data_IF_639020706690
#
_entry.id   IF_639020706690
#
_cell.length_a   1.000
_cell.length_b   1.000
_cell.length_c   1.000
_cell.angle_alpha   90.00
_cell.angle_beta   90.00
_cell.angle_gamma   90.00
#
_symmetry.space_group_name_H-M   'P 1'
#
loop_
_entity.id
_entity.type
_entity.pdbx_description
1 polymer ?
#
# COMPACT_ATOMS: atom_id res chain seq x y z
N UNK A 1 57.45 -2.27 39.44
CA UNK A 1 57.29 -2.38 38.48
C UNK A 1 56.77 -3.97 38.74
N UNK A 2 55.86 -4.09 38.35
CA UNK A 2 54.95 -5.21 38.58
C UNK A 2 55.77 -6.25 37.90
N UNK A 3 55.77 -7.38 38.87
CA UNK A 3 56.81 -8.85 38.14
C UNK A 3 56.19 -10.42 39.57
N UNK A 4 55.42 -10.85 38.23
CA UNK A 4 55.55 -12.08 38.42
C UNK A 4 55.02 -13.17 39.25
N UNK A 5 54.64 -14.15 39.10
CA UNK A 5 53.72 -15.17 40.11
C UNK A 5 55.10 -16.30 40.30
N UNK A 6 55.09 -17.07 41.73
CA UNK A 6 55.12 -18.75 41.44
C UNK A 6 55.61 -18.73 42.86
N UNK A 7 54.35 -19.90 43.04
CA UNK A 7 54.57 -21.33 43.60
C UNK A 7 55.72 -21.60 45.10
N UNK A 8 55.38 -22.12 45.74
CA UNK A 8 55.23 -23.61 46.53
C UNK A 8 55.33 -24.11 48.17
N UNK A 9 54.63 -24.42 48.07
CA UNK A 9 54.40 -26.01 49.00
C UNK A 9 54.86 -25.93 50.53
N UNK A 10 54.41 -26.12 51.82
CA UNK A 10 54.67 -28.09 52.37
C UNK A 10 53.64 -27.71 53.09
N UNK A 11 53.12 -29.28 53.48
CA UNK A 11 52.64 -30.15 54.23
C UNK A 11 52.20 -30.02 55.82
N UNK A 12 51.66 -30.93 55.89
CA UNK A 12 50.30 -31.90 56.30
C UNK A 12 49.78 -31.85 57.39
N UNK A 13 48.40 -33.18 57.06
CA UNK A 13 48.54 -34.24 57.44
C UNK A 13 47.09 -34.71 58.46
N UNK A 14 46.82 -35.82 58.48
CA UNK A 14 45.84 -36.55 59.10
C UNK A 14 44.13 -36.10 59.57
N UNK A 15 43.83 -37.08 59.37
CA UNK A 15 42.72 -37.85 60.39
C UNK A 15 41.10 -37.32 60.35
N UNK A 16 40.18 -37.74 60.29
CA UNK A 16 39.21 -37.50 59.93
C UNK A 16 38.02 -37.75 61.39
N UNK A 17 36.79 -37.06 61.38
CA UNK A 17 35.71 -37.10 62.10
C UNK A 17 34.53 -37.08 61.85
N UNK A 18 33.65 -37.59 61.71
CA UNK A 18 32.51 -37.82 61.40
C UNK A 18 31.47 -36.16 61.53
N UNK A 19 31.51 -35.70 60.28
CA UNK A 19 29.92 -34.03 60.18
C UNK A 19 28.64 -35.09 59.39
N UNK A 20 27.61 -35.40 61.11
CA UNK A 20 25.99 -35.32 60.95
C UNK A 20 25.92 -33.87 59.84
N UNK A 21 25.44 -34.65 58.50
CA UNK A 21 24.74 -34.00 57.15
C UNK A 21 23.46 -34.44 57.67
N UNK A 22 22.30 -33.73 58.87
CA UNK A 22 20.92 -33.80 58.63
C UNK A 22 21.24 -33.15 56.93
N UNK A 23 20.21 -34.60 56.45
CA UNK A 23 19.43 -34.30 54.51
C UNK A 23 18.20 -34.32 55.06
N UNK A 24 18.33 -32.35 55.48
CA UNK A 24 16.84 -32.16 55.39
C UNK A 24 16.31 -32.22 54.17
N UNK A 25 15.99 -33.53 53.75
CA UNK A 25 14.48 -33.33 52.46
C UNK A 25 13.64 -32.50 52.42
N UNK A 26 13.84 -31.22 52.17
CA UNK A 26 12.91 -30.46 51.55
C UNK A 26 12.24 -30.29 50.77
N UNK A 27 10.93 -31.15 51.07
CA UNK A 27 10.03 -31.73 50.46
C UNK A 27 9.29 -30.36 50.02
N UNK A 28 9.67 -29.31 48.84
CA UNK A 28 9.13 -28.04 48.29
C UNK A 28 7.46 -29.09 47.62
N UNK A 29 6.71 -29.14 48.90
CA UNK A 29 5.42 -28.98 48.41
C UNK A 29 4.80 -27.85 47.65
N UNK A 30 5.18 -27.75 46.69
CA UNK A 30 4.76 -26.84 45.68
C UNK A 30 3.00 -26.90 45.82
N UNK A 31 2.11 -26.00 46.39
CA UNK A 31 0.97 -25.79 46.34
C UNK A 31 0.69 -25.60 44.99
N UNK A 32 -0.13 -26.77 44.14
CA UNK A 32 -0.88 -26.71 43.08
C UNK A 32 -1.47 -25.57 42.93
N UNK A 33 -1.43 -24.39 42.54
CA UNK A 33 -2.04 -23.02 42.41
C UNK A 33 -3.68 -23.09 41.80
N UNK A 34 -4.22 -23.16 42.84
CA UNK A 34 -5.86 -23.81 42.40
C UNK A 34 -6.31 -22.45 41.06
N UNK A 35 -6.98 -23.27 40.55
CA UNK A 35 -7.79 -22.67 39.27
C UNK A 35 -7.76 -20.67 39.44
N UNK A 36 -7.35 -20.44 38.64
CA UNK A 36 -8.34 -19.10 38.42
C UNK A 36 -8.98 -18.35 37.12
N UNK A 37 -9.98 -17.67 37.50
CA UNK A 37 -10.43 -17.26 36.14
C UNK A 37 -9.98 -16.20 35.70
N UNK A 38 -8.85 -15.07 36.11
CA UNK A 38 -8.35 -13.91 35.62
C UNK A 38 -7.71 -14.28 34.15
N UNK A 39 -8.25 -13.45 33.19
CA UNK A 39 -8.04 -13.09 31.80
C UNK A 39 -6.34 -13.44 31.31
N UNK A 40 -5.76 -13.78 30.70
CA UNK A 40 -4.59 -14.06 30.28
C UNK A 40 -3.82 -12.67 29.56
N UNK A 41 -2.81 -12.27 29.71
CA UNK A 41 -2.31 -10.97 29.04
C UNK A 41 -2.16 -11.49 27.49
N UNK A 42 -2.49 -10.94 26.40
CA UNK A 42 -2.12 -11.33 25.09
C UNK A 42 -1.20 -10.21 24.56
N UNK A 43 -0.19 -10.88 23.77
CA UNK A 43 0.59 -10.13 23.25
C UNK A 43 0.87 -10.38 21.63
N UNK A 44 0.53 -9.32 20.81
CA UNK A 44 0.88 -9.78 19.12
C UNK A 44 2.39 -8.77 18.57
N UNK A 45 2.57 -9.74 17.98
CA UNK A 45 3.66 -9.27 16.92
C UNK A 45 3.16 -9.73 15.62
N UNK A 46 3.20 -8.77 14.94
CA UNK A 46 3.09 -8.44 13.10
C UNK A 46 4.29 -8.84 12.31
N UNK A 47 4.22 -9.14 11.15
CA UNK A 47 5.03 -9.43 10.28
C UNK A 47 4.40 -9.39 8.74
N UNK A 48 4.61 -9.59 7.75
CA UNK A 48 4.12 -9.01 6.27
C UNK A 48 3.14 -9.91 5.81
N UNK A 49 3.21 -11.03 6.41
CA UNK A 49 2.43 -12.60 6.31
C UNK A 49 1.28 -12.96 6.66
N UNK A 50 1.65 -12.64 8.04
CA UNK A 50 1.35 -13.67 9.77
C UNK A 50 1.19 -12.68 10.94
N UNK A 51 0.40 -12.72 11.66
CA UNK A 51 0.06 -12.29 13.04
C UNK A 51 0.52 -13.45 14.11
N UNK A 52 1.64 -12.95 15.12
CA UNK A 52 1.88 -13.93 16.22
C UNK A 52 1.46 -13.24 17.49
N UNK A 53 0.46 -14.41 17.97
CA UNK A 53 -0.44 -14.13 19.18
C UNK A 53 0.56 -14.87 20.12
N UNK A 54 0.99 -14.32 21.18
CA UNK A 54 1.81 -14.97 22.64
C UNK A 54 1.22 -14.54 24.03
N UNK A 55 0.73 -14.93 24.91
CA UNK A 55 1.14 -15.28 26.35
C UNK A 55 1.78 -15.80 27.24
N UNK A 56 1.40 -15.10 28.22
CA UNK A 56 2.09 -15.91 29.69
C UNK A 56 1.32 -17.57 29.86
N UNK A 57 2.22 -18.34 29.95
CA UNK A 57 1.91 -19.55 30.10
C UNK A 57 1.21 -19.60 31.69
N UNK A 58 0.28 -20.35 32.39
CA UNK A 58 0.37 -20.73 33.96
C UNK A 58 -0.01 -22.35 34.11
N UNK A 59 0.48 -22.63 35.48
CA UNK A 59 1.18 -24.24 35.28
C UNK A 59 -0.19 -24.76 35.31
N UNK A 60 -1.54 -24.47 36.09
CA UNK A 60 -2.62 -25.13 36.51
C UNK A 60 -3.39 -25.14 35.05
N UNK A 61 -3.17 -24.28 33.85
CA UNK A 61 -3.81 -24.69 32.40
C UNK A 61 -3.39 -25.70 32.08
N UNK A 62 -4.28 -26.49 31.41
CA UNK A 62 -3.72 -27.71 30.15
C UNK A 62 -3.87 -27.23 28.87
N UNK A 63 -4.12 -26.18 28.46
CA UNK A 63 -4.13 -25.70 27.51
C UNK A 63 -4.98 -24.13 27.04
N UNK A 64 -4.71 -23.85 25.21
CA UNK A 64 -5.53 -22.33 25.08
C UNK A 64 -6.02 -22.43 24.16
N UNK A 65 -7.31 -21.73 23.70
CA UNK A 65 -8.47 -21.60 22.75
C UNK A 65 -7.87 -20.05 22.10
N UNK A 66 -7.89 -19.89 21.03
CA UNK A 66 -7.41 -18.70 20.36
C UNK A 66 -8.89 -18.49 19.44
N UNK A 67 -9.44 -17.53 19.08
CA UNK A 67 -10.41 -16.96 18.79
C UNK A 67 -10.05 -15.98 17.72
N UNK A 68 -10.91 -15.59 16.38
CA UNK A 68 -11.05 -14.24 16.08
C UNK A 68 -11.74 -14.54 16.35
N UNK A 69 -12.59 -12.39 16.62
CA UNK A 69 -13.64 -12.26 16.85
C UNK A 69 -14.01 -10.44 15.75
N UNK A 70 -14.96 -10.07 16.35
CA UNK A 70 -15.34 -8.71 16.20
C UNK A 70 -14.64 -7.58 16.61
N UNK A 71 -14.80 -6.41 16.88
CA UNK A 71 -14.25 -5.45 17.75
C UNK A 71 -15.36 -5.01 18.92
N UNK A 72 -16.60 -5.77 18.93
CA UNK A 72 -17.63 -5.86 19.85
C UNK A 72 -17.11 -7.12 21.09
N UNK A 73 -16.56 -8.20 20.09
CA UNK A 73 -16.53 -9.60 20.76
C UNK A 73 -17.78 -10.82 21.02
N UNK A 74 -18.55 -10.19 20.06
CA UNK A 74 -19.90 -11.07 20.14
C UNK A 74 -19.74 -12.44 18.97
N UNK A 75 -19.15 -12.18 17.94
CA UNK A 75 -18.77 -13.22 16.83
C UNK A 75 -17.07 -14.27 17.50
N UNK A 76 -17.16 -14.88 18.50
CA UNK A 76 -15.97 -15.51 18.59
C UNK A 76 -16.28 -16.80 17.64
N UNK A 77 -15.27 -16.76 16.72
CA UNK A 77 -14.95 -17.89 16.24
C UNK A 77 -13.68 -18.69 16.32
N UNK A 78 -13.64 -19.84 17.20
CA UNK A 78 -12.69 -20.60 17.28
C UNK A 78 -11.72 -21.03 16.42
N UNK A 79 -10.28 -20.26 16.10
CA UNK A 79 -9.43 -20.64 15.01
C UNK A 79 -8.10 -21.86 15.47
N UNK A 80 -8.33 -22.08 16.83
CA UNK A 80 -6.88 -23.27 17.42
C UNK A 80 -7.26 -23.06 18.85
N UNK A 81 -6.98 -24.35 19.27
CA UNK A 81 -6.33 -24.68 20.28
C UNK A 81 -5.08 -25.53 20.81
N UNK A 82 -4.44 -24.98 21.60
CA UNK A 82 -3.09 -25.64 21.47
C UNK A 82 -2.75 -25.36 23.00
N UNK A 83 -1.66 -26.48 23.31
CA UNK A 83 -0.61 -26.38 24.60
C UNK A 83 0.38 -25.59 24.71
N UNK A 84 0.57 -24.79 23.68
CA UNK A 84 1.51 -23.71 23.60
C UNK A 84 1.03 -22.19 23.91
N UNK A 85 2.01 -21.59 24.40
CA UNK A 85 1.45 -20.12 24.41
C UNK A 85 2.04 -19.14 23.40
N UNK A 86 2.13 -19.45 22.38
CA UNK A 86 2.54 -19.03 21.23
C UNK A 86 1.73 -19.61 19.95
N UNK A 87 1.21 -18.80 18.91
CA UNK A 87 -0.08 -19.14 18.00
C UNK A 87 0.34 -18.29 16.69
N UNK A 88 1.19 -18.52 15.25
CA UNK A 88 1.31 -18.12 14.60
C UNK A 88 0.06 -17.94 13.48
N UNK A 89 -0.59 -16.95 12.81
CA UNK A 89 -1.81 -16.84 12.45
C UNK A 89 -1.48 -16.52 10.87
N UNK A 90 -1.52 -17.25 9.78
CA UNK A 90 -1.41 -16.93 8.45
C UNK A 90 -2.50 -16.96 7.23
N UNK A 91 -2.85 -16.97 6.38
CA UNK A 91 -3.40 -16.52 5.57
C UNK A 91 -4.42 -15.18 5.51
N UNK A 92 -3.50 -14.37 5.74
CA UNK A 92 -4.29 -12.79 6.13
C UNK A 92 -4.54 -12.28 4.81
N UNK A 93 -5.40 -11.48 4.81
CA UNK A 93 -5.36 -10.22 3.41
C UNK A 93 -4.62 -9.54 4.34
N UNK A 94 -4.20 -9.22 3.20
CA UNK A 94 -3.45 -7.52 3.23
C UNK A 94 -4.37 -6.62 3.40
N UNK A 95 -3.66 -5.25 3.99
CA UNK A 95 -4.92 -4.11 4.40
C UNK A 95 -6.03 -4.38 5.47
N UNK A 96 -6.57 -5.81 5.67
CA UNK A 96 -7.70 -6.24 6.09
C UNK A 96 -7.26 -6.50 7.98
N UNK A 97 -8.19 -5.73 8.55
CA UNK A 97 -7.84 -5.66 9.93
C UNK A 97 -8.77 -6.95 10.58
N UNK A 98 -7.85 -7.57 11.51
CA UNK A 98 -7.95 -8.50 12.47
C UNK A 98 -8.26 -8.39 14.12
N UNK A 99 -9.40 -8.89 14.55
CA UNK A 99 -9.45 -9.06 15.77
C UNK A 99 -9.21 -10.21 16.61
N UNK A 100 -8.49 -10.08 17.95
CA UNK A 100 -8.10 -11.76 18.47
C UNK A 100 -8.49 -11.46 19.68
N UNK A 101 -8.55 -12.61 20.16
CA UNK A 101 -8.55 -12.70 21.99
C UNK A 101 -8.06 -14.22 22.26
N UNK A 102 -7.88 -14.46 23.23
CA UNK A 102 -7.38 -15.77 23.72
C UNK A 102 -7.73 -15.90 25.17
N UNK A 103 -8.11 -17.67 25.58
CA UNK A 103 -8.54 -17.71 26.83
C UNK A 103 -7.70 -18.98 27.14
N UNK A 104 -7.54 -19.43 28.47
CA UNK A 104 -7.09 -20.29 29.06
C UNK A 104 -7.69 -21.66 29.57
N UNK A 105 -7.95 -22.71 29.24
CA UNK A 105 -8.33 -23.98 29.85
C UNK A 105 -7.42 -24.82 30.65
N UNK A 106 -8.55 -25.05 31.70
CA UNK A 106 -7.87 -26.41 32.38
C UNK A 106 -9.32 -27.52 32.73
N UNK A 107 -8.31 -28.81 31.81
CA UNK A 107 -9.23 -30.20 32.11
C UNK A 107 -8.84 -30.99 33.23
N UNK A 108 -9.92 -31.42 34.18
CA UNK A 108 -9.35 -32.14 34.77
C UNK A 108 -10.72 -33.06 35.61
N UNK A 109 -10.52 -34.45 35.54
CA UNK A 109 -11.50 -35.20 36.02
C UNK A 109 -12.57 -35.38 34.90
N UNK A 110 -12.67 -35.03 33.53
CA UNK A 110 -13.97 -34.71 32.43
C UNK A 110 -14.07 -33.67 32.71
N UNK A 111 -14.19 -32.75 33.19
CA UNK A 111 -14.69 -31.19 33.14
C UNK A 111 -13.55 -30.03 33.09
N UNK A 112 -14.23 -29.00 32.28
CA UNK A 112 -13.06 -27.90 31.65
C UNK A 112 -13.47 -26.61 31.96
N UNK A 113 -12.82 -26.19 32.81
CA UNK A 113 -12.80 -24.61 33.65
C UNK A 113 -12.09 -23.89 32.26
N UNK A 114 -12.64 -23.10 32.29
CA UNK A 114 -11.68 -21.64 31.51
C UNK A 114 -11.58 -19.90 31.73
N UNK A 115 -10.84 -19.34 31.81
CA UNK A 115 -10.58 -18.56 32.22
C UNK A 115 -11.29 -17.35 31.27
N UNK A 116 -11.63 -16.19 32.11
CA UNK A 116 -11.99 -14.68 31.45
C UNK A 116 -11.37 -14.74 29.85
N UNK A 117 -11.73 -14.28 28.46
CA UNK A 117 -11.25 -14.04 27.72
C UNK A 117 -9.92 -12.70 27.70
N UNK A 118 -8.82 -12.47 26.75
CA UNK A 118 -8.27 -11.62 27.24
C UNK A 118 -8.90 -10.78 26.61
N UNK A 119 -8.30 -9.45 26.58
CA UNK A 119 -8.50 -7.84 25.97
C UNK A 119 -8.21 -8.45 24.73
N UNK A 120 -9.49 -7.73 23.70
CA UNK A 120 -9.40 -8.12 22.29
C UNK A 120 -8.20 -6.99 21.85
N UNK A 121 -7.41 -7.88 20.64
CA UNK A 121 -6.47 -7.49 20.13
C UNK A 121 -6.72 -6.49 18.63
N UNK A 122 -7.38 -5.56 18.28
CA UNK A 122 -6.36 -5.14 16.96
C UNK A 122 -5.55 -5.12 16.02
N UNK A 123 -5.62 -5.56 14.69
CA UNK A 123 -4.43 -5.79 14.11
C UNK A 123 -4.74 -5.60 12.17
N UNK A 124 -4.28 -4.81 11.73
CA UNK A 124 -4.04 -3.96 10.38
C UNK A 124 -3.28 -4.94 10.01
N UNK A 125 -3.11 -5.67 8.89
CA UNK A 125 -2.23 -5.84 8.01
C UNK A 125 -1.67 -5.06 7.46
N UNK A 126 -0.50 -4.68 6.91
CA UNK A 126 0.31 -4.21 6.12
C UNK A 126 -0.16 -4.42 4.54
N UNK A 127 0.40 -3.75 3.55
CA UNK A 127 -0.30 -3.85 2.19
C UNK A 127 1.14 -3.97 1.44
N UNK A 128 1.16 -4.96 0.69
CA UNK A 128 2.36 -5.01 -0.53
C UNK A 128 2.65 -4.20 -1.50
N UNK A 129 3.91 -3.76 -1.70
CA UNK A 129 3.75 -2.65 -2.61
C UNK A 129 5.52 -2.08 -2.31
N UNK A 130 6.32 -1.92 -3.13
CA UNK A 130 7.16 -1.23 -2.91
C UNK A 130 7.09 0.53 -2.42
N UNK A 131 7.65 0.71 -0.90
CA UNK A 131 7.55 1.92 -0.55
C UNK A 131 8.58 3.27 -1.79
N UNK A 132 7.21 3.83 -2.02
CA UNK A 132 7.81 4.76 -3.43
C UNK A 132 7.20 7.01 -3.16
N UNK A 133 7.69 7.19 -3.28
CA UNK A 133 6.78 8.70 -2.97
C UNK A 133 5.86 9.78 -4.23
N UNK A 134 5.57 10.66 -3.44
CA UNK A 134 4.25 11.66 -4.58
C UNK A 134 5.62 11.91 -5.67
N UNK A 135 6.90 12.53 -5.39
CA UNK A 135 7.90 13.21 -6.66
C UNK A 135 7.86 11.73 -7.70
N UNK A 136 8.33 10.87 -7.07
CA UNK A 136 8.40 9.43 -8.33
C UNK A 136 7.45 9.28 -8.95
N UNK A 137 6.14 9.13 -8.08
CA UNK A 137 4.70 9.04 -8.69
C UNK A 137 4.41 9.80 -10.02
N UNK A 138 4.74 10.97 -9.63
CA UNK A 138 4.57 12.51 -10.88
C UNK A 138 5.71 12.48 -12.08
N UNK A 139 6.91 11.90 -11.74
CA UNK A 139 8.01 11.38 -12.70
C UNK A 139 7.78 10.55 -13.24
N UNK A 140 7.10 9.41 -13.29
CA UNK A 140 6.97 8.14 -13.63
C UNK A 140 5.96 8.48 -14.80
N UNK A 141 5.14 9.35 -13.83
CA UNK A 141 3.42 9.67 -14.90
C UNK A 141 3.79 10.66 -16.14
N UNK A 142 5.08 11.55 -15.96
CA UNK A 142 5.47 12.03 -17.31
C UNK A 142 5.91 11.82 -17.86
N UNK A 143 6.58 10.19 -18.04
CA UNK A 143 7.46 9.72 -18.60
C UNK A 143 7.08 9.33 -19.78
N UNK A 144 5.96 8.76 -20.05
CA UNK A 144 5.26 8.45 -22.02
C UNK A 144 4.69 9.61 -22.11
N UNK A 145 4.36 11.08 -21.33
CA UNK A 145 3.86 12.13 -22.02
C UNK A 145 4.23 12.79 -23.30
N UNK A 146 3.54 13.01 -24.54
CA UNK A 146 4.18 13.66 -25.76
C UNK A 146 4.79 12.63 -26.40
N UNK A 147 4.31 11.74 -26.32
CA UNK A 147 5.14 10.43 -27.16
C UNK A 147 4.25 8.97 -26.96
N UNK A 148 3.40 8.80 -26.59
CA UNK A 148 2.15 7.78 -26.33
C UNK A 148 1.01 8.21 -26.89
N UNK A 149 0.36 7.31 -27.30
CA UNK A 149 -0.76 7.21 -28.45
C UNK A 149 -1.73 6.94 -27.64
N UNK A 150 -2.86 7.23 -27.33
CA UNK A 150 -3.93 6.43 -26.67
C UNK A 150 -4.62 5.71 -28.04
N UNK A 151 -4.61 4.39 -27.13
CA UNK A 151 -5.02 3.39 -28.17
C UNK A 151 -6.14 2.18 -27.29
N UNK A 152 -7.22 2.35 -27.33
CA UNK A 152 -8.51 1.79 -26.82
C UNK A 152 -8.51 0.25 -26.54
N UNK A 153 -8.13 -0.39 -25.41
CA UNK A 153 -7.29 -1.36 -24.50
C UNK A 153 -5.85 -1.64 -24.81
N UNK A 154 -5.20 -0.41 -24.82
CA UNK A 154 -3.88 0.25 -24.59
C UNK A 154 -3.22 -0.57 -23.30
N UNK A 155 -2.43 -1.59 -22.90
CA UNK A 155 -2.13 -1.92 -21.61
C UNK A 155 -2.83 -2.86 -20.82
N UNK A 156 -3.75 -3.35 -21.82
CA UNK A 156 -4.74 -4.07 -20.72
C UNK A 156 -3.88 -5.57 -21.76
N UNK A 157 -4.25 -6.83 -21.59
CA UNK A 157 -3.88 -8.34 -21.79
C UNK A 157 -4.88 -8.58 -23.18
N UNK A 158 -5.00 -9.49 -24.03
CA UNK A 158 -5.91 -9.78 -24.99
C UNK A 158 -7.01 -10.13 -24.15
N UNK A 159 -7.00 -10.86 -23.33
CA UNK A 159 -8.58 -11.01 -22.65
C UNK A 159 -9.46 -10.20 -22.09
N UNK A 160 -9.20 -9.07 -22.32
CA UNK A 160 -9.43 -7.88 -21.41
C UNK A 160 -10.12 -8.36 -19.98
N UNK A 161 -8.73 -8.40 -19.14
CA UNK A 161 -9.07 -8.99 -17.88
C UNK A 161 -8.12 -8.68 -17.14
N UNK A 162 -7.08 -7.60 -17.55
CA UNK A 162 -6.48 -7.16 -16.54
C UNK A 162 -5.07 -6.83 -17.57
N UNK A 163 -4.15 -6.92 -16.81
CA UNK A 163 -2.40 -5.74 -17.29
C UNK A 163 -2.18 -6.60 -18.59
N UNK A 164 -1.71 -6.16 -19.26
CA UNK A 164 -1.00 -6.59 -20.63
C UNK A 164 0.71 -6.77 -20.75
N UNK A 165 1.40 -6.92 -21.14
CA UNK A 165 2.80 -6.72 -21.22
C UNK A 165 3.02 -5.98 -20.92
N UNK A 166 3.00 -4.71 -22.11
CA UNK A 166 3.06 -3.63 -21.67
C UNK A 166 3.05 -2.44 -20.52
N UNK A 167 1.90 -2.97 -19.87
CA UNK A 167 1.59 -2.60 -18.72
C UNK A 167 2.21 -2.93 -17.31
N UNK A 168 2.89 -4.00 -17.34
CA UNK A 168 4.03 -5.22 -16.79
C UNK A 168 5.38 -5.05 -16.90
N UNK A 169 6.00 -4.05 -17.58
CA UNK A 169 7.19 -3.81 -18.23
C UNK A 169 7.52 -2.30 -17.44
N UNK A 170 8.84 -2.40 -17.00
CA UNK A 170 9.80 -1.25 -15.98
C UNK A 170 9.99 -0.23 -17.43
N UNK A 171 9.60 1.00 -16.86
CA UNK A 171 10.17 1.67 -17.59
C UNK A 171 8.99 2.35 -19.41
N UNK A 172 8.86 2.98 -20.48
CA UNK A 172 8.51 3.33 -21.04
C UNK A 172 8.98 2.39 -22.35
N UNK A 173 7.18 1.71 -23.17
CA UNK A 173 7.61 0.83 -24.50
C UNK A 173 8.56 1.59 -25.02
N UNK A 174 9.41 1.61 -25.97
CA UNK A 174 10.18 2.22 -27.39
C UNK A 174 9.36 2.34 -28.49
N UNK A 175 8.60 1.15 -28.52
CA UNK A 175 6.92 0.63 -29.28
C UNK A 175 6.01 2.34 -29.50
N UNK A 176 5.47 2.86 -28.04
CA UNK A 176 4.99 3.55 -28.25
C UNK A 176 5.50 4.94 -28.96
N UNK A 177 6.55 5.33 -28.43
CA UNK A 177 7.24 6.36 -29.62
C UNK A 177 7.14 6.38 -30.86
N UNK A 178 8.00 5.36 -31.12
CA UNK A 178 7.38 4.77 -32.87
C UNK A 178 6.76 4.52 -33.23
N UNK A 179 5.08 4.36 -32.84
CA UNK A 179 3.48 4.43 -33.27
C UNK A 179 3.79 5.76 -33.46
N UNK A 180 3.89 6.98 -32.31
CA UNK A 180 2.92 8.12 -32.42
C UNK A 180 3.87 8.73 -33.41
N UNK A 181 5.21 8.44 -33.78
CA UNK A 181 6.42 9.06 -34.46
C UNK A 181 5.57 8.87 -36.37
N UNK A 182 4.75 7.66 -36.03
CA UNK A 182 3.71 7.33 -37.83
C UNK A 182 2.79 8.25 -37.89
N UNK A 183 1.75 8.85 -36.62
CA UNK A 183 0.82 9.29 -36.35
C UNK A 183 1.24 11.08 -37.10
N UNK A 184 -0.28 11.33 -37.77
CA UNK A 184 -0.32 12.98 -37.58
C UNK A 184 -1.25 13.74 -37.02
N UNK A 185 -1.36 14.58 -37.27
CA UNK A 185 -2.78 15.18 -36.80
C UNK A 185 -3.86 15.27 -37.00
N UNK A 186 -3.97 14.28 -37.91
CA UNK A 186 -5.25 13.29 -38.20
C UNK A 186 -5.69 12.30 -37.60
N UNK A 187 -4.69 12.33 -36.84
CA UNK A 187 -4.56 10.64 -35.67
C UNK A 187 -6.41 10.29 -35.45
N UNK A 188 -7.02 9.22 -35.73
CA UNK A 188 -8.11 8.51 -35.70
C UNK A 188 -8.29 7.44 -34.62
N UNK A 189 -8.21 7.48 -33.41
CA UNK A 189 -7.78 6.00 -32.62
C UNK A 189 -8.90 5.21 -32.65
N UNK A 190 -10.41 5.46 -33.47
CA UNK A 190 -10.97 4.60 -33.55
C UNK A 190 -10.62 3.10 -35.00
N UNK A 191 -9.40 3.71 -35.57
CA UNK A 191 -8.63 2.97 -36.76
C UNK A 191 -7.89 1.84 -35.72
N UNK A 192 -7.42 2.20 -34.63
CA UNK A 192 -6.51 1.42 -33.85
C UNK A 192 -6.71 0.82 -32.91
N UNK A 193 -8.01 0.77 -32.34
CA UNK A 193 -8.61 0.10 -31.19
C UNK A 193 -7.86 -0.95 -31.28
N UNK A 194 -7.38 -1.65 -30.06
CA UNK A 194 -7.38 -3.12 -29.51
C UNK A 194 -5.67 -3.45 -30.38
N UNK A 195 -5.05 -2.46 -30.66
CA UNK A 195 -3.33 -2.54 -31.18
C UNK A 195 -2.70 -2.30 -29.58
N UNK A 196 -3.37 -2.97 -28.82
CA UNK A 196 -3.08 -2.97 -27.48
C UNK A 196 -1.98 -2.14 -26.82
N UNK A 197 -0.48 -3.06 -27.76
CA UNK A 197 0.99 -2.54 -27.41
C UNK A 197 1.64 -1.26 -28.00
N UNK A 198 0.62 -0.74 -28.90
CA UNK A 198 1.27 0.14 -29.62
C UNK A 198 1.12 2.00 -28.75
N UNK A 199 0.17 1.91 -28.01
CA UNK A 199 -0.58 3.00 -26.87
C UNK A 199 -1.04 2.64 -25.52
N UNK A 200 -1.33 3.32 -24.96
CA UNK A 200 -2.29 2.94 -23.28
C UNK A 200 -3.61 3.82 -23.25
N UNK A 201 -4.31 3.11 -23.25
CA UNK A 201 -6.20 3.68 -22.62
C UNK A 201 -5.81 4.32 -21.12
N UNK A 202 -6.57 4.94 -20.91
CA UNK A 202 -7.03 5.47 -19.44
C UNK A 202 -6.27 4.76 -18.41
N UNK A 203 -6.95 3.96 -18.38
CA UNK A 203 -6.73 2.39 -17.13
C UNK A 203 -5.27 1.76 -17.38
N UNK A 204 -4.84 1.70 -18.69
CA UNK A 204 -3.44 0.85 -19.02
C UNK A 204 -2.12 1.69 -18.52
N UNK A 205 -2.82 3.27 -19.02
CA UNK A 205 -1.46 4.41 -18.52
C UNK A 205 -1.69 4.73 -16.94
N UNK A 206 -3.15 4.35 -16.13
CA UNK A 206 -2.36 4.72 -14.84
C UNK A 206 -2.15 3.23 -14.45
N UNK A 207 -2.78 2.27 -14.81
CA UNK A 207 -1.61 0.91 -14.14
C UNK A 207 -0.42 0.71 -14.68
N UNK A 208 0.06 1.30 -15.55
CA UNK A 208 1.33 1.34 -16.08
C UNK A 208 2.13 1.99 -14.98
N UNK A 209 1.48 3.43 -14.61
CA UNK A 209 2.32 4.48 -13.83
C UNK A 209 2.37 3.49 -12.63
N UNK A 210 1.52 3.15 -12.20
CA UNK A 210 0.89 1.83 -10.80
C UNK A 210 2.54 1.17 -10.39
N UNK A 211 2.06 0.25 -11.62
CA UNK A 211 3.33 -1.04 -11.84
C UNK A 211 4.69 -0.21 -11.62
N UNK A 212 5.45 1.03 -12.50
CA UNK A 212 6.22 1.34 -12.32
C UNK A 212 6.90 1.75 -11.17
N UNK A 213 5.69 2.68 -10.02
CA UNK A 213 6.44 2.53 -8.83
C UNK A 213 6.05 1.61 -7.40
N UNK A 214 5.26 0.56 -7.69
CA UNK A 214 5.31 -0.77 -7.10
C UNK A 214 6.49 -1.64 -7.01
N UNK A 215 6.88 -1.83 -8.04
CA UNK A 215 7.68 -3.15 -9.05
C UNK A 215 9.26 -2.70 -9.55
N UNK A 216 9.89 -3.66 -9.46
CA UNK A 216 11.49 -3.09 -10.16
C UNK A 216 12.07 -3.66 -11.20
N UNK A 217 10.89 -4.95 -11.03
CA UNK A 217 11.01 -6.33 -12.42
C UNK A 217 10.05 -5.94 -13.30
N UNK A 218 9.85 -6.61 -14.97
CA UNK A 218 9.40 -6.86 -15.57
C UNK A 218 8.34 -8.00 -15.24
N UNK A 219 6.81 -8.34 -15.28
CA UNK A 219 6.17 -9.78 -15.58
C UNK A 219 5.47 -9.53 -14.28
N UNK A 220 5.88 -9.11 -13.28
CA UNK A 220 5.11 -9.07 -12.04
C UNK A 220 3.55 -9.00 -12.02
N UNK A 221 2.46 -8.64 -11.63
CA UNK A 221 1.42 -8.64 -11.07
C UNK A 221 0.66 -7.24 -11.53
N UNK A 222 0.20 -6.97 -12.68
CA UNK A 222 -0.10 -5.74 -12.97
C UNK A 222 -1.29 -4.98 -12.25
N UNK A 223 -2.09 -3.76 -12.96
CA UNK A 223 -2.60 -2.67 -12.07
C UNK A 223 -3.58 -2.19 -13.29
N UNK A 224 -3.76 -3.19 -14.09
CA UNK A 224 -4.35 -2.61 -15.06
C UNK A 224 -6.29 -3.22 -14.41
N UNK A 225 -7.41 -2.96 -14.60
CA UNK A 225 -8.68 -3.24 -14.43
C UNK A 225 -9.33 -1.49 -14.96
N UNK A 226 -10.73 -1.87 -15.26
CA UNK A 226 -11.69 -0.62 -15.49
C UNK A 226 -11.18 0.87 -14.83
N UNK A 227 -11.58 1.44 -15.34
CA UNK A 227 -11.58 2.35 -14.99
C UNK A 227 -12.16 3.44 -13.49
N UNK A 228 -13.40 2.99 -13.49
CA UNK A 228 -13.97 3.14 -12.33
C UNK A 228 -13.64 2.73 -11.35
N UNK A 229 -12.92 1.12 -11.46
CA UNK A 229 -12.70 0.52 -9.99
C UNK A 229 -11.46 0.76 -9.33
N UNK A 230 -10.66 1.33 -10.09
CA UNK A 230 -9.37 1.68 -10.11
C UNK A 230 -9.01 2.76 -8.48
N UNK A 231 -9.85 3.67 -8.16
CA UNK A 231 -9.82 4.59 -7.13
C UNK A 231 -10.11 3.58 -5.54
N UNK A 232 -11.22 2.76 -5.68
CA UNK A 232 -11.83 2.10 -4.72
C UNK A 232 -10.95 0.93 -5.02
N UNK A 233 -10.43 -0.03 -5.67
CA UNK A 233 -9.67 -0.73 -5.57
C UNK A 233 -8.29 -0.23 -5.11
N UNK A 234 -7.57 0.53 -5.53
CA UNK A 234 -6.22 0.98 -4.54
C UNK A 234 -6.73 1.44 -3.23
N UNK A 235 -7.64 2.08 -3.19
CA UNK A 235 -7.99 2.16 -1.40
C UNK A 235 -8.16 1.01 -0.41
N UNK A 236 -9.00 0.33 -1.32
CA UNK A 236 -9.24 -0.90 -0.54
C UNK A 236 -8.19 -1.70 -0.10
N UNK A 237 -6.89 -1.12 -0.72
CA UNK A 237 -5.83 -2.51 -0.78
C UNK A 237 -5.37 -1.99 1.33
N UNK A 238 -5.90 -0.51 1.20
CA UNK A 238 -4.66 0.18 2.35
C UNK A 238 -3.87 1.35 1.89
N UNK A 239 -3.88 1.51 0.57
CA UNK A 239 -2.70 3.06 0.34
C UNK A 239 -3.13 3.96 0.34
N UNK A 240 -4.26 3.93 0.63
CA UNK A 240 -4.94 5.29 0.65
C UNK A 240 -6.49 5.51 1.64
N UNK A 241 -7.07 6.57 1.30
CA UNK A 241 -9.01 7.15 1.34
C UNK A 241 -9.78 6.97 -0.08
N UNK A 242 -10.81 6.25 0.01
CA UNK A 242 -11.43 6.44 -1.06
C UNK A 242 -12.56 7.30 -0.59
N UNK A 243 -12.68 8.38 -1.57
CA UNK A 243 -13.70 9.42 -2.01
C UNK A 243 -15.30 9.51 -3.12
N UNK A 244 -15.88 9.05 -2.49
CA UNK A 244 -17.39 8.76 -4.17
C UNK A 244 -17.40 10.34 -4.92
N UNK A 245 -17.53 10.04 -5.83
CA UNK A 245 -17.96 11.04 -6.73
C UNK A 245 -19.08 12.09 -6.45
N UNK A 246 -19.15 12.98 -6.11
CA UNK A 246 -20.05 14.03 -5.31
C UNK A 246 -19.57 14.49 -3.98
N UNK A 247 -18.91 13.95 -3.08
CA UNK A 247 -18.12 14.06 -2.26
C UNK A 247 -17.15 14.81 -2.06
N UNK A 248 -16.25 14.26 -3.39
CA UNK A 248 -15.06 15.40 -3.48
C UNK A 248 -15.04 16.50 -3.34
N UNK A 249 -14.00 17.08 -3.00
CA UNK A 249 -13.89 18.82 -2.20
C UNK A 249 -12.76 19.61 -2.59
N UNK A 250 -11.97 18.73 -2.76
CA UNK A 250 -10.41 18.94 -3.32
C UNK A 250 -9.53 17.94 -3.84
N UNK A 251 -8.50 18.97 -4.63
CA UNK A 251 -8.04 17.93 -5.53
C UNK A 251 -6.17 18.31 -5.02
N UNK A 252 -5.48 17.26 -4.82
CA UNK A 252 -4.11 17.16 -4.79
C UNK A 252 -2.95 16.43 -5.41
N UNK A 253 -1.95 16.63 -5.70
CA UNK A 253 -0.79 15.89 -5.89
C UNK A 253 -1.13 14.41 -6.05
N UNK A 254 -1.41 13.60 -6.92
CA UNK A 254 -0.80 11.97 -6.60
C UNK A 254 -2.25 11.77 -6.51
N UNK A 255 -3.43 12.17 -6.69
CA UNK A 255 -4.86 11.90 -6.23
C UNK A 255 -5.60 11.09 -7.36
N UNK A 256 -5.92 10.09 -7.51
CA UNK A 256 -5.96 9.11 -8.82
C UNK A 256 -7.80 9.47 -8.93
N UNK A 257 -8.11 9.62 -10.23
CA UNK A 257 -9.79 9.84 -10.23
C UNK A 257 -10.04 9.11 -11.05
N UNK A 258 -11.61 8.69 -10.46
CA UNK A 258 -12.01 7.45 -11.56
C UNK A 258 -12.88 7.93 -11.68
N UNK A 259 -14.08 6.95 -12.77
CA UNK A 259 -15.24 7.54 -13.28
C UNK A 259 -15.41 6.14 -14.47
N UNK A 260 -17.39 5.89 -14.38
CA UNK A 260 -17.35 5.20 -15.94
C UNK A 260 -16.75 5.84 -16.81
N UNK A 261 -15.86 5.45 -17.67
CA UNK A 261 -15.38 5.19 -18.89
C UNK A 261 -13.98 6.20 -19.02
N UNK A 262 -13.76 7.09 -17.30
CA UNK A 262 -12.39 7.28 -17.80
C UNK A 262 -11.54 7.42 -16.13
N UNK A 263 -10.16 7.92 -16.35
CA UNK A 263 -9.29 7.47 -15.16
C UNK A 263 -8.01 8.34 -15.20
N UNK A 264 -7.80 9.61 -14.35
CA UNK A 264 -6.32 10.30 -14.52
C UNK A 264 -6.12 10.24 -12.91
N UNK A 265 -4.96 11.31 -13.30
CA UNK A 265 -3.67 11.35 -12.23
C UNK A 265 -3.49 12.82 -11.91
N UNK A 266 -4.32 13.28 -10.64
CA UNK A 266 -3.58 14.93 -10.13
C UNK A 266 -2.72 15.23 -10.25
N UNK A 267 -1.84 16.26 -10.88
CA UNK A 267 -0.65 17.02 -10.63
C UNK A 267 -0.78 17.96 -9.49
N UNK A 268 -1.42 18.70 -9.71
CA UNK A 268 -2.26 19.80 -8.53
C UNK A 268 -3.14 20.80 -8.63
N UNK A 269 -3.58 21.49 -7.56
CA UNK A 269 -4.49 22.24 -7.71
C UNK A 269 -4.01 23.83 -7.92
N UNK A 270 -4.82 24.66 -8.58
CA UNK A 270 -4.20 26.13 -9.08
C UNK A 270 -5.49 27.12 -8.32
N UNK A 271 -5.00 28.46 -7.68
CA UNK A 271 -5.33 28.99 -6.96
C UNK A 271 -6.82 29.57 -7.07
N UNK A 272 -7.39 29.36 -9.07
CA UNK A 272 -8.53 29.88 -9.61
C UNK A 272 -9.34 28.73 -8.78
N UNK A 273 -8.96 27.24 -8.71
CA UNK A 273 -10.18 26.40 -8.75
C UNK A 273 -9.11 25.12 -9.71
N UNK A 274 -8.83 25.48 -11.30
CA UNK A 274 -8.85 24.99 -11.44
C UNK A 274 -7.41 23.68 -11.66
N UNK A 275 -7.25 22.21 -12.51
CA UNK A 275 -6.61 21.52 -11.67
C UNK A 275 -5.98 21.18 -12.94
N UNK A 276 -4.51 20.75 -12.79
CA UNK A 276 -3.66 20.29 -13.72
C UNK A 276 -3.34 18.72 -13.35
N UNK A 277 -3.73 17.80 -14.18
CA UNK A 277 -3.98 16.43 -14.76
C UNK A 277 -2.73 15.99 -15.57
N UNK A 278 -2.39 14.69 -15.29
CA UNK A 278 -1.89 13.42 -16.47
C UNK A 278 -2.63 12.79 -16.66
N UNK A 279 -3.35 12.45 -17.96
CA UNK A 279 -4.02 11.47 -18.87
C UNK A 279 -3.66 10.53 -19.73
N UNK A 280 -4.61 10.14 -20.28
CA UNK A 280 -4.65 9.47 -21.40
C UNK A 280 -5.99 8.98 -21.97
N UNK A 281 -6.30 10.04 -22.64
CA UNK A 281 -7.72 10.07 -23.84
C UNK A 281 -7.13 10.61 -25.17
N UNK A 282 -7.98 10.35 -25.98
CA UNK A 282 -7.97 11.10 -27.63
C UNK A 282 -7.17 12.48 -27.25
N UNK A 283 -5.87 12.67 -27.85
CA UNK A 283 -5.00 11.62 -28.90
C UNK A 283 -3.86 10.68 -27.71
N UNK A 284 -3.81 11.32 -26.49
CA UNK A 284 -2.90 10.05 -26.26
C UNK A 284 -2.27 10.83 -24.96
N UNK A 285 -1.56 10.52 -24.12
CA UNK A 285 -1.23 10.60 -23.21
C UNK A 285 -0.07 12.07 -22.97
N UNK A 286 -0.73 13.18 -22.12
CA UNK A 286 -0.38 14.54 -21.88
C UNK A 286 -0.88 14.96 -20.25
N UNK A 287 -0.38 16.03 -20.33
CA UNK A 287 -0.41 17.37 -19.55
C UNK A 287 -1.72 17.65 -19.66
N UNK A 288 -2.42 18.14 -19.06
CA UNK A 288 -3.86 19.04 -19.30
C UNK A 288 -4.32 19.91 -17.95
N UNK A 289 -4.93 20.38 -18.57
CA UNK A 289 -5.96 21.39 -16.92
C UNK A 289 -7.22 21.53 -17.24
N UNK A 290 -8.27 21.30 -16.46
CA UNK A 290 -9.93 21.21 -16.11
C UNK A 290 -9.93 23.14 -16.38
N UNK A 291 -11.11 24.03 -16.40
CA UNK A 291 -11.95 24.69 -16.80
C UNK A 291 -11.28 25.17 -14.90
N UNK A 292 -11.64 26.96 -14.45
CA UNK A 292 -11.55 27.02 -13.18
C UNK A 292 -12.90 27.12 -12.44
N UNK A 293 -13.07 27.43 -11.35
CA UNK A 293 -14.30 26.97 -10.47
C UNK A 293 -15.98 27.66 -11.03
N UNK A 294 -15.14 28.72 -12.12
CA UNK A 294 -16.49 29.30 -12.36
C UNK A 294 -16.70 28.86 -13.86
N UNK A 295 -15.98 27.63 -14.52
CA UNK A 295 -16.07 27.27 -15.74
C UNK A 295 -15.79 28.37 -17.25
N UNK A 296 -14.37 28.72 -16.79
CA UNK A 296 -13.89 29.45 -17.46
C UNK A 296 -12.64 28.35 -18.28
N UNK A 297 -12.88 28.39 -19.96
CA UNK A 297 -11.93 27.56 -20.45
C UNK A 297 -10.17 28.29 -20.23
N UNK A 298 -10.44 29.12 -20.07
CA UNK A 298 -8.60 29.62 -20.14
C UNK A 298 -8.48 29.93 -18.76
N UNK A 299 -8.34 28.81 -18.10
CA UNK A 299 -7.98 28.49 -16.52
C UNK A 299 -6.39 28.62 -16.53
N UNK A 300 -5.91 28.94 -15.04
CA UNK A 300 -4.50 28.95 -14.39
C UNK A 300 -3.84 27.79 -14.83
N UNK A 301 -4.80 26.49 -14.69
CA UNK A 301 -4.32 25.16 -15.04
C UNK A 301 -3.96 24.76 -16.42
N UNK A 302 -5.10 25.17 -17.43
CA UNK A 302 -5.08 24.77 -19.01
C UNK A 302 -3.59 26.00 -19.44
N UNK A 303 -3.89 27.41 -18.61
CA UNK A 303 -2.47 27.49 -19.53
C UNK A 303 -1.16 27.45 -19.00
N UNK A 304 -0.97 26.55 -17.67
CA UNK A 304 0.03 25.84 -17.24
C UNK A 304 0.36 24.49 -18.56
N UNK A 305 -0.71 23.79 -18.53
CA UNK A 305 -0.76 22.70 -19.51
C UNK A 305 0.12 23.21 -20.87
N UNK A 306 -0.71 23.80 -21.27
CA UNK A 306 -0.09 24.53 -22.77
C UNK A 306 1.36 25.00 -22.42
N UNK A 307 1.55 25.82 -21.65
CA UNK A 307 3.25 26.43 -21.35
C UNK A 307 3.72 25.25 -21.30
N UNK A 308 4.28 24.37 -20.59
CA UNK A 308 4.76 22.81 -20.62
C UNK A 308 4.77 22.47 -21.68
N UNK A 309 3.40 22.01 -22.51
CA UNK A 309 3.40 20.77 -23.22
C UNK A 309 4.10 21.66 -24.97
N UNK A 310 3.94 23.14 -24.83
CA UNK A 310 4.55 23.50 -25.91
C UNK A 310 6.20 23.92 -25.88
N UNK A 311 6.82 23.82 -24.81
CA UNK A 311 7.81 24.02 -24.16
C UNK A 311 8.65 22.72 -24.56
N UNK A 312 8.32 21.77 -23.72
CA UNK A 312 9.11 19.92 -23.34
C UNK A 312 8.91 19.17 -24.45
N UNK A 313 7.01 19.38 -24.78
CA UNK A 313 7.47 18.39 -26.15
C UNK A 313 6.49 18.79 -26.99
N UNK A 314 7.36 19.79 -28.46
CA UNK A 314 6.82 20.63 -29.04
C UNK A 314 6.45 19.57 -30.46
N UNK A 315 6.97 18.47 -30.66
CA UNK A 315 6.20 17.95 -31.68
C UNK A 315 5.22 17.35 -31.26
N UNK A 316 4.62 16.61 -30.05
CA UNK A 316 3.76 16.53 -29.51
C UNK A 316 2.66 17.75 -29.59
N UNK A 317 2.73 19.25 -29.25
CA UNK A 317 2.36 20.41 -29.18
C UNK A 317 1.52 20.30 -31.13
N UNK A 318 2.56 20.61 -31.44
CA UNK A 318 2.25 20.25 -33.08
C UNK A 318 1.15 20.17 -33.61
N UNK A 319 1.51 18.64 -33.20
CA UNK A 319 -0.12 17.64 -34.02
C UNK A 319 -1.08 17.73 -33.55
N UNK A 320 -1.00 18.02 -31.54
CA UNK A 320 -1.99 18.33 -30.66
C UNK A 320 -1.97 19.27 -29.64
N UNK A 321 -2.26 20.46 -29.98
CA UNK A 321 -2.10 21.94 -29.32
C UNK A 321 -3.59 21.97 -28.20
N UNK A 322 -3.96 20.80 -28.02
CA UNK A 322 -5.58 21.24 -27.28
C UNK A 322 -5.00 20.55 -25.61
N UNK A 323 -4.93 21.31 -24.82
CA UNK A 323 -4.37 20.47 -23.45
C UNK A 323 -5.57 21.04 -22.38
N UNK A 324 -6.90 21.29 -22.86
CA UNK A 324 -7.93 21.53 -22.22
C UNK A 324 -8.91 20.40 -22.09
N UNK A 325 -9.30 20.28 -20.75
CA UNK A 325 -10.56 19.27 -20.35
C UNK A 325 -11.85 20.20 -19.87
N UNK A 326 -13.04 19.42 -19.52
CA UNK A 326 -14.60 19.79 -19.18
C UNK A 326 -14.30 19.78 -17.70
N UNK A 327 -15.39 20.63 -17.44
CA UNK A 327 -15.79 20.47 -16.10
C UNK A 327 -16.33 19.39 -15.32
N UNK A 328 -16.91 18.28 -16.19
CA UNK A 328 -17.07 16.88 -15.77
C UNK A 328 -16.07 16.35 -15.16
N UNK A 329 -14.24 16.53 -15.60
CA UNK A 329 -13.29 16.34 -14.25
C UNK A 329 -13.28 16.70 -13.33
N UNK A 330 -14.32 17.44 -12.70
CA UNK A 330 -14.50 18.08 -11.04
C UNK A 330 -15.07 17.78 -10.69
N UNK A 331 -16.06 17.07 -11.50
CA UNK A 331 -17.79 16.70 -10.84
C UNK A 331 -17.96 15.26 -10.95
N UNK A 332 -17.75 14.34 -12.02
CA UNK A 332 -18.09 13.28 -12.31
C UNK A 332 -17.06 11.84 -11.60
N UNK A 333 -15.83 12.28 -11.32
CA UNK A 333 -14.78 11.52 -10.29
C UNK A 333 -14.74 10.98 -9.43
N UNK A 334 -15.10 10.00 -8.94
CA UNK A 334 -14.34 9.57 -7.74
C UNK A 334 -12.72 9.54 -7.37
N UNK A 335 -12.38 9.61 -6.12
CA UNK A 335 -10.85 10.32 -5.77
C UNK A 335 -10.22 8.77 -4.70
N UNK A 336 -9.23 8.25 -5.15
CA UNK A 336 -8.75 7.79 -3.93
C UNK A 336 -7.41 9.01 -3.68
N UNK A 337 -6.96 8.98 -2.86
CA UNK A 337 -5.76 10.20 -1.62
C UNK A 337 -5.07 9.02 -1.11
N UNK A 338 -3.87 9.23 -1.60
CA UNK A 338 -2.95 8.18 -1.05
C UNK A 338 -2.61 8.80 0.54
N UNK A 339 -2.65 7.67 1.39
CA UNK A 339 -1.73 8.09 2.96
C UNK A 339 -0.72 7.65 2.73
N UNK A 340 0.09 9.21 3.37
CA UNK A 340 1.34 9.78 3.20
C UNK A 340 1.86 9.17 4.54
N UNK A 341 1.61 9.27 5.47
CA UNK A 341 2.05 8.79 7.11
C UNK A 341 3.37 7.75 7.12
N UNK A 342 3.48 7.37 6.05
CA UNK A 342 4.97 6.31 6.12
C UNK A 342 4.27 4.83 6.23
N UNK A 343 3.00 4.82 6.87
CA UNK A 343 2.80 2.96 7.12
C UNK A 343 1.94 2.46 6.06
N UNK A 344 1.74 3.33 4.91
CA UNK A 344 1.38 2.27 3.86
C UNK A 344 2.60 2.68 2.73
N UNK A 345 2.37 2.17 1.20
CA UNK A 345 3.10 2.39 0.34
C UNK A 345 3.56 3.52 -0.16
N UNK A 346 3.35 4.71 0.13
CA UNK A 346 3.67 6.30 -0.25
C UNK A 346 4.23 6.93 0.59
N UNK A 347 5.25 7.76 0.37
CA UNK A 347 5.61 8.87 1.39
C UNK A 347 5.57 10.08 0.31
N UNK A 348 5.82 11.10 1.42
CA UNK A 348 5.81 12.99 0.25
C UNK A 348 6.88 13.59 1.28
N UNK A 349 8.12 13.27 0.75
CA UNK A 349 9.60 13.63 1.87
C UNK A 349 9.49 15.29 1.12
N UNK A 350 9.17 15.64 -0.11
CA UNK A 350 9.71 16.71 -0.86
C UNK A 350 8.46 17.37 -0.50
N UNK A 351 7.01 17.24 0.16
CA UNK A 351 6.14 18.30 0.84
C UNK A 351 5.32 18.46 -0.77
N UNK A 352 5.20 17.58 -1.39
CA UNK A 352 4.24 17.98 -2.66
C UNK A 352 2.59 17.95 -2.84
N UNK A 353 2.26 17.45 -1.72
CA UNK A 353 0.70 17.67 -1.08
C UNK A 353 0.65 19.23 -0.55
N UNK A 354 1.29 19.79 -0.38
CA UNK A 354 1.37 20.95 0.22
C UNK A 354 1.92 22.02 -0.72
N UNK A 355 2.19 21.88 -2.51
CA UNK A 355 2.79 22.65 -3.06
C UNK A 355 1.52 22.91 -4.27
N UNK A 356 1.72 24.05 -4.66
CA UNK A 356 0.79 24.53 -6.08
C UNK A 356 1.08 23.49 -7.17
N UNK A 357 -0.01 23.27 -7.85
CA UNK A 357 0.20 22.64 -9.52
C UNK A 357 1.73 23.41 -10.11
N UNK A 358 1.66 24.35 -10.09
CA UNK A 358 2.89 25.80 -10.63
C UNK A 358 4.51 25.15 -10.07
N UNK A 359 4.02 25.01 -8.31
CA UNK A 359 5.72 24.49 -7.90
C UNK A 359 6.02 23.54 -8.31
N UNK A 360 4.77 22.60 -8.25
CA UNK A 360 5.36 20.91 -9.33
C UNK A 360 5.66 21.21 -10.12
N UNK A 361 4.72 21.35 -11.15
CA UNK A 361 5.41 21.68 -12.37
C UNK A 361 7.25 22.34 -12.87
N UNK A 362 7.33 22.86 -11.90
CA UNK A 362 8.74 23.96 -11.97
C UNK A 362 9.83 22.61 -11.16
N UNK A 363 9.36 22.12 -10.25
CA UNK A 363 9.96 21.28 -9.61
C UNK A 363 10.61 19.85 -10.66
N UNK A 364 9.13 19.10 -11.09
CA UNK A 364 9.41 18.14 -11.93
C UNK A 364 10.40 17.91 -13.06
N UNK A 365 10.46 19.36 -13.78
CA UNK A 365 10.99 19.60 -14.77
C UNK A 365 11.91 20.23 -14.93
N UNK A 366 12.86 20.80 -13.44
CA UNK A 366 13.70 21.29 -13.36
C UNK A 366 14.81 20.33 -12.99
N UNK A 367 14.85 18.98 -12.98
CA UNK A 367 15.79 17.77 -13.59
C UNK A 367 15.54 17.60 -14.92
#
# INVERSE_FOLDING_TARGET
MDGVRNIIRKRGSKIGALFFLFLALSISVTAQAGFSKKALSLKVKKSEESITLSWAGRRELTGYQVYRTNASGRNRVKIKTTKKTRVTVTDLKQGKTYYFCVRGCQKKNGKTKYTSYSKIMKVKMPVRGQKSTLKKLLQTALQPVGSTMYVWGGGWNEADTGAGREARTIGVSPKWKQFFQKQTSAYDYRKTRYQIANGLDCSGYIGWCIYNIQNTENGKTGYVMLADQMAENFASRGWGTYTQKGKVKNYRAGDIMSSSGHVYLVVGQCSDGSVVLLHSSPPGVQLAGTPDRNGKSESKAVKLARKYMKKYYPEWYRKYPNCAKGSSYLTQFSQMRWDLSGDAVMTDPEKYRNKTAEQILRDLYST
#
